data_IF_273595044689
#
_entry.id   IF_273595044689
#
_cell.length_a   1.000
_cell.length_b   1.000
_cell.length_c   1.000
_cell.angle_alpha   90.00
_cell.angle_beta   90.00
_cell.angle_gamma   90.00
#
_symmetry.space_group_name_H-M   'P 1'
#
loop_
_entity.id
_entity.type
_entity.pdbx_description
1 polymer ?
#
# COMPACT_ATOMS: atom_id res chain seq x y z
N UNK A 1 47.67 -27.57 32.84
CA UNK A 1 46.42 -28.36 32.34
C UNK A 1 45.34 -27.30 31.92
N UNK A 2 45.31 -27.23 30.76
CA UNK A 2 44.23 -25.97 29.94
C UNK A 2 43.10 -27.37 29.17
N UNK A 3 42.06 -27.04 30.08
CA UNK A 3 41.25 -27.67 29.25
C UNK A 3 40.08 -26.64 28.32
N UNK A 4 40.03 -26.46 26.94
CA UNK A 4 39.33 -26.19 26.03
C UNK A 4 38.18 -27.25 25.40
N UNK A 5 36.90 -26.49 26.21
CA UNK A 5 35.73 -27.24 25.70
C UNK A 5 35.40 -26.44 24.40
N UNK A 6 35.12 -26.96 23.06
CA UNK A 6 34.62 -26.22 22.15
C UNK A 6 33.31 -26.67 21.95
N UNK A 7 32.55 -25.45 22.06
CA UNK A 7 31.29 -25.14 21.92
C UNK A 7 30.57 -25.81 20.22
N UNK A 8 30.50 -26.56 20.00
CA UNK A 8 29.76 -26.43 18.98
C UNK A 8 28.55 -26.20 18.94
N UNK A 9 28.70 -25.21 18.12
CA UNK A 9 26.87 -24.67 17.88
C UNK A 9 26.42 -24.79 16.33
N UNK A 10 25.26 -26.06 16.84
CA UNK A 10 24.68 -26.44 15.68
C UNK A 10 23.91 -25.15 14.60
N UNK A 11 24.63 -24.71 13.68
CA UNK A 11 23.70 -23.92 12.75
C UNK A 11 22.88 -25.18 12.31
N UNK A 12 21.27 -24.77 12.11
CA UNK A 12 20.15 -25.43 11.16
C UNK A 12 20.75 -25.14 10.37
N UNK A 13 21.59 -25.34 9.51
CA UNK A 13 21.79 -25.16 7.51
C UNK A 13 20.49 -25.77 7.20
N UNK A 14 19.31 -25.12 7.08
CA UNK A 14 18.36 -25.64 5.73
C UNK A 14 19.01 -26.50 4.62
N UNK A 15 18.73 -27.83 4.91
CA UNK A 15 19.54 -28.76 3.75
C UNK A 15 18.34 -28.72 2.64
N UNK A 16 18.78 -28.25 1.45
CA UNK A 16 17.77 -28.95 0.42
C UNK A 16 17.88 -30.05 0.21
N UNK A 17 16.88 -30.72 -0.16
CA UNK A 17 16.44 -32.45 -0.01
C UNK A 17 17.14 -32.60 -1.31
N UNK A 18 18.79 -33.44 -0.96
CA UNK A 18 19.73 -33.95 -2.22
C UNK A 18 19.47 -35.52 -2.16
N UNK A 19 18.31 -35.56 -2.71
CA UNK A 19 17.90 -37.17 -2.98
C UNK A 19 17.88 -37.07 -4.99
N UNK A 20 18.40 -38.13 -4.93
CA UNK A 20 18.51 -38.53 -6.80
C UNK A 20 17.05 -38.83 -7.66
N UNK A 21 16.09 -38.54 -6.91
CA UNK A 21 15.01 -37.84 -7.78
C UNK A 21 14.94 -36.60 -7.45
N UNK A 22 14.47 -35.44 -8.55
CA UNK A 22 14.56 -34.37 -8.57
C UNK A 22 13.52 -33.31 -7.32
N UNK A 23 13.43 -31.84 -7.89
CA UNK A 23 12.53 -30.92 -6.95
C UNK A 23 10.91 -31.51 -7.07
N UNK A 24 10.82 -32.68 -7.63
CA UNK A 24 9.36 -33.55 -7.67
C UNK A 24 8.96 -34.89 -7.00
N UNK A 25 7.87 -34.92 -6.23
CA UNK A 25 7.51 -35.82 -5.38
C UNK A 25 7.48 -37.45 -6.32
N UNK A 26 7.42 -38.39 -5.71
CA UNK A 26 7.41 -39.76 -6.39
C UNK A 26 5.89 -39.52 -7.18
N UNK A 27 6.40 -40.09 -8.24
CA UNK A 27 5.45 -40.26 -9.51
C UNK A 27 5.26 -39.37 -9.95
N UNK A 28 5.76 -37.89 -10.38
CA UNK A 28 5.49 -36.85 -10.99
C UNK A 28 7.11 -36.55 -11.23
N UNK A 29 6.98 -35.83 -12.42
CA UNK A 29 8.62 -35.24 -13.04
C UNK A 29 8.49 -33.62 -13.59
N UNK A 30 9.65 -33.46 -13.77
CA UNK A 30 9.81 -32.04 -13.89
C UNK A 30 9.78 -31.68 -15.23
N UNK A 31 8.89 -30.59 -15.80
CA UNK A 31 9.09 -29.73 -16.87
C UNK A 31 8.75 -28.36 -17.05
N UNK A 32 9.53 -28.27 -17.73
CA UNK A 32 9.49 -26.61 -17.98
C UNK A 32 11.31 -26.13 -17.67
N UNK A 33 11.70 -25.26 -17.85
CA UNK A 33 12.61 -24.94 -17.69
C UNK A 33 12.98 -22.95 -16.97
N UNK A 34 13.50 -23.11 -16.07
CA UNK A 34 13.91 -21.49 -15.31
C UNK A 34 14.69 -20.67 -16.87
N UNK A 35 14.52 -19.78 -16.87
CA UNK A 35 15.24 -18.34 -17.42
C UNK A 35 16.50 -18.91 -17.69
N UNK A 36 17.24 -18.28 -18.27
CA UNK A 36 17.04 -18.26 -19.78
C UNK A 36 16.37 -19.12 -20.68
N UNK A 37 16.07 -20.37 -20.30
CA UNK A 37 15.55 -21.24 -21.44
C UNK A 37 14.33 -21.68 -21.16
N UNK A 38 13.65 -20.89 -20.25
CA UNK A 38 12.02 -21.07 -20.18
C UNK A 38 11.77 -19.92 -19.49
N UNK A 39 10.19 -20.52 -19.07
CA UNK A 39 9.75 -18.96 -17.88
C UNK A 39 9.45 -19.68 -16.80
N UNK A 40 9.72 -21.01 -16.51
CA UNK A 40 9.44 -21.53 -15.21
C UNK A 40 9.11 -22.94 -15.73
N UNK A 41 9.83 -23.91 -14.23
CA UNK A 41 9.24 -25.26 -14.00
C UNK A 41 8.57 -25.83 -13.65
N UNK A 42 7.79 -26.98 -13.85
CA UNK A 42 6.47 -27.69 -12.50
C UNK A 42 6.74 -28.52 -12.70
N UNK A 43 6.32 -29.66 -11.53
CA UNK A 43 6.19 -30.77 -11.61
C UNK A 43 4.97 -31.53 -12.08
N UNK A 44 4.82 -32.52 -12.77
CA UNK A 44 3.93 -33.16 -13.63
C UNK A 44 3.73 -34.52 -13.12
N UNK A 45 2.48 -34.64 -12.97
CA UNK A 45 2.19 -36.66 -12.81
C UNK A 45 1.23 -36.79 -14.36
N UNK A 46 0.95 -38.11 -14.86
CA UNK A 46 0.62 -38.46 -15.75
C UNK A 46 -0.44 -39.39 -15.58
N UNK A 47 -1.72 -38.54 -15.27
CA UNK A 47 -3.91 -39.32 -14.81
C UNK A 47 -3.83 -40.47 -15.71
N UNK A 48 -4.62 -41.28 -15.03
CA UNK A 48 -5.20 -42.73 -15.76
C UNK A 48 -5.75 -42.36 -17.64
N UNK A 49 -6.02 -40.81 -18.28
CA UNK A 49 -6.20 -40.69 -19.48
C UNK A 49 -5.10 -39.92 -19.62
N UNK A 50 -4.20 -40.28 -19.69
CA UNK A 50 -2.71 -39.83 -20.32
C UNK A 50 -2.91 -38.21 -20.11
N UNK A 51 -3.41 -37.45 -19.76
CA UNK A 51 -3.10 -36.00 -19.35
C UNK A 51 -2.24 -35.83 -18.34
N UNK A 52 -1.39 -34.60 -18.57
CA UNK A 52 -0.27 -33.97 -17.35
C UNK A 52 -0.90 -33.24 -16.51
N UNK A 53 -1.21 -33.41 -15.38
CA UNK A 53 -1.12 -32.58 -14.20
C UNK A 53 -0.78 -31.86 -13.86
N UNK A 54 -0.67 -30.86 -13.07
CA UNK A 54 0.49 -30.49 -11.84
C UNK A 54 0.82 -31.06 -10.43
N UNK A 55 1.53 -31.63 -10.50
CA UNK A 55 1.77 -32.36 -8.31
C UNK A 55 2.84 -31.73 -8.36
N UNK A 56 3.32 -31.42 -7.16
CA UNK A 56 4.10 -31.01 -6.25
C UNK A 56 4.08 -29.59 -6.67
N UNK A 57 5.70 -29.11 -6.56
CA UNK A 57 6.25 -27.55 -6.78
C UNK A 57 5.91 -27.39 -8.59
N UNK A 58 5.45 -25.82 -8.31
CA UNK A 58 5.24 -24.94 -9.70
C UNK A 58 6.10 -23.38 -9.51
N UNK A 59 7.09 -23.45 -10.30
CA UNK A 59 7.88 -22.31 -10.62
C UNK A 59 7.85 -21.68 -11.66
N UNK A 60 7.41 -20.39 -11.39
CA UNK A 60 7.03 -19.27 -12.47
C UNK A 60 8.13 -18.16 -12.49
N UNK A 61 8.47 -17.50 -13.28
CA UNK A 61 9.89 -16.55 -13.41
C UNK A 61 9.48 -15.47 -14.18
N UNK A 62 9.55 -14.30 -13.76
CA UNK A 62 9.83 -12.77 -14.82
C UNK A 62 10.62 -12.97 -15.97
N UNK A 63 10.51 -12.45 -17.27
CA UNK A 63 11.35 -12.30 -18.08
C UNK A 63 13.05 -11.90 -17.90
N UNK A 64 13.34 -11.49 -16.47
CA UNK A 64 14.27 -10.82 -15.94
C UNK A 64 15.15 -11.89 -15.23
N UNK A 65 14.04 -13.08 -15.01
CA UNK A 65 14.68 -14.16 -14.26
C UNK A 65 14.36 -13.91 -12.60
N UNK A 66 13.90 -13.23 -12.57
CA UNK A 66 13.15 -12.94 -10.83
C UNK A 66 12.37 -13.93 -10.41
N UNK A 67 12.33 -14.53 -9.58
CA UNK A 67 10.84 -15.84 -9.39
C UNK A 67 9.69 -14.49 -8.99
N UNK A 68 8.94 -15.63 -9.90
CA UNK A 68 7.58 -14.28 -9.96
C UNK A 68 6.61 -15.11 -8.94
N UNK A 69 6.65 -16.37 -8.88
CA UNK A 69 5.85 -17.40 -7.97
C UNK A 69 6.18 -18.80 -7.66
N UNK A 70 5.86 -19.79 -6.54
CA UNK A 70 6.52 -20.68 -6.58
C UNK A 70 5.23 -21.38 -5.38
N UNK A 71 4.37 -22.09 -5.80
CA UNK A 71 3.74 -23.03 -5.48
C UNK A 71 3.78 -24.22 -5.64
N UNK A 72 2.43 -25.05 -4.29
CA UNK A 72 2.29 -26.42 -4.04
C UNK A 72 1.18 -26.90 -4.74
N UNK A 73 1.13 -27.97 -5.93
CA UNK A 73 -0.29 -28.28 -6.32
C UNK A 73 -0.86 -30.16 -6.18
N UNK A 74 -1.52 -30.61 -6.16
CA UNK A 74 -2.00 -31.35 -6.09
C UNK A 74 -3.38 -31.65 -7.37
N UNK A 75 -2.47 -32.63 -8.36
CA UNK A 75 -3.60 -32.62 -9.52
C UNK A 75 -4.87 -31.42 -10.10
N UNK A 76 -3.20 -30.52 -10.54
CA UNK A 76 -3.65 -29.71 -11.12
C UNK A 76 -4.51 -28.22 -9.83
N UNK A 77 -4.45 -28.97 -9.05
CA UNK A 77 -5.41 -27.44 -7.75
C UNK A 77 -4.05 -26.85 -7.16
N UNK A 78 -4.36 -26.28 -6.76
CA UNK A 78 -3.45 -25.27 -5.41
C UNK A 78 -3.92 -26.04 -4.49
N UNK A 79 -2.49 -26.41 -3.53
CA UNK A 79 -2.71 -26.99 -2.44
C UNK A 79 -1.45 -27.48 -1.74
N UNK A 80 -1.12 -27.03 -0.40
CA UNK A 80 0.11 -26.45 0.37
C UNK A 80 0.54 -25.67 0.24
N UNK A 81 1.93 -25.28 0.45
CA UNK A 81 2.49 -22.98 0.29
C UNK A 81 2.44 -22.79 -0.96
N UNK A 82 2.53 -21.69 -0.88
CA UNK A 82 2.76 -20.66 -1.99
C UNK A 82 3.32 -19.32 -1.50
N UNK A 83 4.13 -18.96 -2.71
CA UNK A 83 4.86 -17.59 -2.41
C UNK A 83 4.76 -16.89 -3.54
N UNK A 84 4.71 -15.38 -3.44
CA UNK A 84 5.18 -14.73 -4.80
C UNK A 84 5.51 -13.55 -4.77
N UNK A 85 6.60 -12.76 -5.51
CA UNK A 85 7.36 -11.81 -5.76
C UNK A 85 6.63 -11.37 -6.70
N UNK A 86 7.12 -9.49 -6.09
CA UNK A 86 6.94 -8.54 -7.40
C UNK A 86 8.13 -8.84 -8.41
N UNK A 87 8.31 -8.18 -9.59
CA UNK A 87 9.28 -7.94 -10.65
C UNK A 87 10.94 -7.25 -10.02
N UNK A 88 10.47 -6.84 -8.79
CA UNK A 88 12.44 -6.37 -7.65
C UNK A 88 12.14 -7.30 -7.52
N UNK A 89 11.80 -8.87 -7.55
CA UNK A 89 12.31 -9.58 -6.75
C UNK A 89 12.02 -10.19 -5.48
N UNK A 90 11.18 -9.20 -4.66
CA UNK A 90 10.90 -9.21 -3.61
C UNK A 90 9.56 -9.61 -2.71
N UNK A 91 9.40 -10.73 -1.96
CA UNK A 91 7.98 -11.78 -1.34
C UNK A 91 7.25 -10.31 -1.47
N UNK A 92 6.02 -10.47 -2.02
CA UNK A 92 4.88 -9.71 -1.67
C UNK A 92 3.61 -10.61 -0.69
N UNK A 93 3.69 -11.71 -1.11
CA UNK A 93 2.73 -12.39 -0.38
C UNK A 93 3.40 -14.40 -0.06
N UNK A 94 2.85 -14.74 0.87
CA UNK A 94 2.77 -16.53 1.00
C UNK A 94 2.00 -16.55 2.13
N UNK A 95 1.02 -17.75 1.94
CA UNK A 95 0.32 -17.89 2.61
C UNK A 95 0.27 -20.33 2.18
N UNK A 96 -0.81 -20.35 2.60
CA UNK A 96 -1.45 -22.03 1.87
C UNK A 96 -2.45 -21.77 1.43
N UNK A 97 -2.68 -23.27 0.29
CA UNK A 97 -3.81 -23.40 -0.42
C UNK A 97 -4.72 -25.03 0.19
N UNK A 98 -5.77 -24.88 -0.15
CA UNK A 98 -6.41 -26.08 0.44
C UNK A 98 -7.16 -26.23 -1.10
N UNK A 99 -7.23 -27.06 -1.85
CA UNK A 99 -7.96 -27.32 -3.13
C UNK A 99 -8.63 -26.18 -3.37
N UNK A 100 -7.22 -25.50 -4.17
CA UNK A 100 -7.49 -23.77 -5.02
C UNK A 100 -8.28 -22.79 -3.90
N UNK A 101 -8.41 -22.75 -2.75
CA UNK A 101 -8.83 -22.20 -1.63
C UNK A 101 -7.76 -21.70 -0.64
N UNK A 102 -7.44 -20.02 -0.65
CA UNK A 102 -6.10 -19.98 0.76
C UNK A 102 -6.75 -20.46 1.86
N UNK A 103 -6.22 -20.88 2.25
CA UNK A 103 -6.82 -21.29 3.87
C UNK A 103 -5.09 -20.76 5.71
N UNK A 104 -5.53 -21.16 6.22
CA UNK A 104 -5.01 -20.68 7.24
C UNK A 104 -3.99 -19.27 7.64
N UNK A 105 -3.03 -19.08 8.04
CA UNK A 105 -1.95 -17.80 7.65
C UNK A 105 -1.56 -17.09 6.47
N UNK A 106 -1.97 -16.07 6.05
CA UNK A 106 -1.43 -15.30 5.18
C UNK A 106 -0.76 -14.03 5.63
N UNK A 107 0.09 -13.76 5.06
CA UNK A 107 1.15 -12.81 5.17
C UNK A 107 1.38 -11.95 3.84
N UNK A 108 0.98 -10.72 4.15
CA UNK A 108 1.61 -9.75 3.09
C UNK A 108 2.59 -8.56 2.94
N UNK A 109 3.12 -8.85 2.29
CA UNK A 109 4.61 -7.51 2.46
C UNK A 109 4.67 -6.58 1.43
N UNK A 110 3.65 -6.90 0.54
CA UNK A 110 3.34 -5.79 -0.59
C UNK A 110 2.33 -4.26 0.56
N UNK A 111 2.24 -4.53 1.69
CA UNK A 111 1.84 -3.17 2.31
C UNK A 111 2.75 -2.53 3.40
N UNK A 112 4.07 -3.22 3.36
CA UNK A 112 5.05 -2.08 3.81
C UNK A 112 5.49 -0.56 3.37
N UNK A 113 5.36 -0.36 2.38
CA UNK A 113 5.71 0.50 1.53
C UNK A 113 4.23 1.23 1.69
N UNK A 114 2.71 1.01 1.52
CA UNK A 114 1.66 1.63 1.61
C UNK A 114 1.29 2.13 3.00
N UNK A 115 1.78 1.46 4.26
CA UNK A 115 1.72 2.02 5.73
C UNK A 115 2.91 3.31 6.07
N UNK A 116 3.85 3.51 5.00
CA UNK A 116 4.40 4.60 4.83
C UNK A 116 3.64 5.70 4.12
N UNK A 117 2.21 5.91 3.44
CA UNK A 117 1.62 6.96 3.25
C UNK A 117 1.29 7.78 4.34
N UNK A 118 1.03 9.19 4.03
CA UNK A 118 0.80 9.74 4.98
C UNK A 118 -0.13 9.91 5.37
N UNK A 119 -1.53 10.00 4.57
CA UNK A 119 -2.38 9.99 4.72
C UNK A 119 -3.49 8.88 5.18
N UNK A 120 -2.46 8.07 5.60
CA UNK A 120 -3.09 6.43 5.84
C UNK A 120 -4.60 6.33 5.03
N UNK A 121 -4.94 6.62 4.10
CA UNK A 121 -6.14 6.70 3.13
C UNK A 121 -5.59 5.46 2.52
N UNK A 122 -4.35 5.61 1.26
CA UNK A 122 -4.35 4.67 0.74
C UNK A 122 -3.87 3.15 1.36
N UNK A 123 -3.36 3.25 2.50
CA UNK A 123 -3.63 2.13 3.46
C UNK A 123 -4.44 1.37 4.22
N UNK A 124 -5.77 2.46 4.25
CA UNK A 124 -6.74 1.90 5.11
C UNK A 124 -7.30 1.13 3.38
N UNK A 125 -7.56 1.70 2.27
CA UNK A 125 -8.33 1.37 1.08
C UNK A 125 -7.93 -0.30 0.54
N UNK A 126 -6.72 -0.24 0.88
CA UNK A 126 -5.60 -1.81 0.49
C UNK A 126 -5.81 -2.50 1.08
N UNK A 127 -6.15 -2.14 2.79
CA UNK A 127 -6.50 -3.32 4.02
C UNK A 127 -8.01 -3.32 3.67
N UNK A 128 -8.68 -2.47 3.48
CA UNK A 128 -10.19 -3.01 3.39
C UNK A 128 -10.29 -3.80 1.73
N UNK A 129 -9.80 -3.54 0.69
CA UNK A 129 -9.77 -4.53 -0.49
C UNK A 129 -9.01 -5.96 -0.14
N UNK A 130 -8.18 -5.93 0.43
CA UNK A 130 -7.70 -7.41 0.88
C UNK A 130 -8.69 -8.11 1.86
N UNK A 131 -8.97 -7.23 2.77
CA UNK A 131 -10.04 -7.93 4.06
C UNK A 131 -11.24 -8.64 2.91
N UNK A 132 -11.72 -7.71 2.05
CA UNK A 132 -12.45 -8.18 1.09
C UNK A 132 -12.25 -9.66 0.38
N UNK A 133 -11.06 -9.63 -0.71
CA UNK A 133 -11.20 -10.48 -1.64
C UNK A 133 -10.73 -11.95 -0.55
N UNK A 134 -10.18 -11.57 0.81
CA UNK A 134 -9.86 -12.89 1.66
C UNK A 134 -11.65 -13.14 2.51
N UNK A 135 -12.53 -12.35 2.10
CA UNK A 135 -14.03 -13.17 2.63
C UNK A 135 -14.52 -12.63 3.64
N UNK A 136 -14.06 -11.37 3.97
CA UNK A 136 -14.82 -10.42 5.24
C UNK A 136 -16.10 -9.67 4.66
N UNK A 137 -17.25 -9.77 5.73
CA UNK A 137 -17.98 -8.70 5.06
C UNK A 137 -18.01 -7.61 4.81
N UNK A 138 -18.86 -6.74 3.73
CA UNK A 138 -18.44 -5.54 3.60
C UNK A 138 -18.28 -4.34 4.40
N UNK A 139 -19.26 -4.99 5.81
CA UNK A 139 -19.32 -4.04 6.63
C UNK A 139 -18.26 -3.97 7.81
N UNK A 140 -17.87 -5.39 7.46
CA UNK A 140 -16.50 -5.76 8.81
C UNK A 140 -14.77 -5.03 8.09
N UNK A 141 -15.01 -4.96 7.37
CA UNK A 141 -13.53 -4.92 6.30
C UNK A 141 -13.64 -3.42 6.74
N UNK A 142 -14.24 -2.13 7.39
CA UNK A 142 -13.56 -1.18 7.47
C UNK A 142 -13.00 -0.98 8.94
N UNK A 143 -13.75 -1.71 9.55
CA UNK A 143 -13.34 -2.17 11.37
C UNK A 143 -11.94 -3.24 11.14
N UNK A 144 -11.64 -3.94 10.19
CA UNK A 144 -10.70 -4.73 10.13
C UNK A 144 -9.39 -3.80 9.75
N UNK A 145 -9.77 -2.93 8.38
CA UNK A 145 -8.71 -2.40 8.46
C UNK A 145 -8.51 -0.96 9.10
N UNK A 146 -8.83 -0.81 10.19
CA UNK A 146 -8.73 0.13 11.30
C UNK A 146 -7.88 -0.21 12.50
N UNK A 147 -8.27 -1.49 12.64
CA UNK A 147 -7.53 -2.29 13.40
C UNK A 147 -5.71 -1.89 13.09
N UNK A 148 -5.74 -2.67 12.25
CA UNK A 148 -4.51 -2.72 11.64
C UNK A 148 -3.94 -1.77 11.55
N UNK A 149 -4.35 -0.77 11.09
CA UNK A 149 -3.59 0.90 11.11
C UNK A 149 -3.69 1.15 12.18
N UNK A 150 -4.27 1.45 13.08
CA UNK A 150 -3.96 1.55 14.60
C UNK A 150 -2.94 0.80 15.43
N UNK A 151 -2.52 -0.21 15.33
CA UNK A 151 -1.36 -0.89 15.34
C UNK A 151 -0.30 -0.84 15.25
N UNK A 152 -0.26 -0.32 13.65
CA UNK A 152 1.21 0.26 12.58
C UNK A 152 1.41 1.20 12.94
N UNK A 153 0.22 2.45 13.16
CA UNK A 153 0.83 3.87 14.08
C UNK A 153 1.31 4.28 15.31
N UNK A 154 0.93 2.95 16.41
CA UNK A 154 1.11 3.52 17.65
C UNK A 154 2.47 2.89 18.02
N UNK A 155 2.99 2.69 17.03
CA UNK A 155 4.60 1.58 17.25
C UNK A 155 4.22 0.50 18.03
N UNK A 156 3.17 0.18 18.53
CA UNK A 156 3.61 -1.02 19.13
C UNK A 156 3.29 -2.06 18.34
N UNK A 157 4.70 -2.93 18.23
CA UNK A 157 4.27 -4.38 18.27
C UNK A 157 5.65 -5.10 17.95
N UNK A 158 5.84 -6.04 19.18
CA UNK A 158 6.69 -7.40 19.37
C UNK A 158 5.63 -8.22 18.84
N UNK A 159 6.46 -9.28 17.76
CA UNK A 159 5.23 -10.03 16.65
C UNK A 159 4.80 -11.58 17.79
N UNK A 160 4.57 -11.77 18.75
CA UNK A 160 4.09 -12.70 19.35
C UNK A 160 2.91 -12.49 19.87
N UNK A 161 2.59 -11.02 19.97
CA UNK A 161 1.03 -10.18 20.60
C UNK A 161 0.39 -9.71 20.33
N UNK A 162 0.40 -9.37 18.92
CA UNK A 162 -0.45 -8.47 18.18
C UNK A 162 -1.74 -8.81 18.62
N UNK A 163 -2.82 -8.21 18.87
CA UNK A 163 -4.09 -8.57 19.12
C UNK A 163 -4.45 -8.54 17.68
N UNK A 164 -4.71 -9.97 17.19
CA UNK A 164 -5.56 -10.06 16.58
C UNK A 164 -6.92 -9.75 16.34
N UNK A 165 -7.89 -8.92 15.69
CA UNK A 165 -9.06 -8.61 15.38
C UNK A 165 -9.77 -9.74 14.02
N UNK A 166 -10.60 -10.18 14.76
CA UNK A 166 -11.50 -10.84 14.36
C UNK A 166 -13.16 -10.73 13.33
N UNK A 167 -13.43 -10.90 12.36
CA UNK A 167 -14.66 -10.68 11.49
C UNK A 167 -15.15 -12.59 11.11
N UNK A 168 -16.13 -12.66 10.92
CA UNK A 168 -16.94 -13.92 10.45
C UNK A 168 -15.80 -14.32 9.18
N UNK A 169 -15.34 -15.03 8.80
CA UNK A 169 -14.21 -15.57 7.68
C UNK A 169 -12.60 -15.24 7.90
N UNK A 170 -12.74 -14.27 8.78
CA UNK A 170 -10.85 -13.76 8.62
C UNK A 170 -10.22 -13.01 10.35
N UNK A 171 -9.30 -13.55 10.50
CA UNK A 171 -8.84 -12.40 11.09
C UNK A 171 -7.50 -11.54 10.70
N UNK A 172 -7.76 -10.51 11.06
CA UNK A 172 -6.34 -9.72 10.67
C UNK A 172 -5.97 -9.16 11.97
N UNK A 173 -4.17 -8.98 11.36
CA UNK A 173 -2.85 -8.55 12.26
C UNK A 173 -2.33 -7.51 11.98
N UNK A 174 -1.57 -6.28 12.24
CA UNK A 174 -0.50 -5.86 12.16
C UNK A 174 0.95 -7.33 12.43
N UNK A 175 2.39 -7.61 11.73
CA UNK A 175 2.89 -8.02 12.15
C UNK A 175 4.16 -7.83 11.80
N UNK A 176 5.28 -7.87 12.31
CA UNK A 176 6.78 -7.76 11.65
C UNK A 176 7.26 -9.42 11.20
N UNK A 177 7.51 -9.43 9.90
CA UNK A 177 8.27 -10.63 9.38
C UNK A 177 9.73 -10.19 8.54
N UNK A 178 10.62 -11.20 9.48
CA UNK A 178 12.08 -10.26 8.92
C UNK A 178 12.54 -9.04 8.98
N UNK A 179 11.96 -8.01 9.95
CA UNK A 179 12.03 -6.49 10.23
C UNK A 179 11.18 -5.91 9.84
N UNK A 180 10.44 -6.62 8.26
CA UNK A 180 9.58 -5.85 7.35
C UNK A 180 7.99 -5.88 8.08
N UNK A 181 7.20 -4.74 8.31
CA UNK A 181 5.93 -4.81 8.66
C UNK A 181 4.66 -5.23 7.61
N UNK A 182 4.09 -6.30 7.69
CA UNK A 182 3.33 -7.09 7.13
C UNK A 182 2.09 -6.86 7.49
N UNK A 183 0.62 -7.28 6.65
CA UNK A 183 -0.37 -7.58 7.31
C UNK A 183 -0.37 -9.06 7.39
N UNK A 184 -0.71 -9.31 8.27
CA UNK A 184 -1.22 -11.00 8.46
C UNK A 184 -2.41 -10.88 8.68
N UNK A 185 -3.11 -12.15 7.92
CA UNK A 185 -4.46 -13.05 7.78
C UNK A 185 -4.29 -14.10 8.64
N UNK A 186 -5.50 -14.62 9.07
CA UNK A 186 -5.99 -15.79 9.61
C UNK A 186 -7.43 -15.75 8.55
N UNK A 187 -7.33 -17.28 7.51
CA UNK A 187 -8.21 -17.35 7.17
C UNK A 187 -9.22 -18.59 8.12
N UNK A 188 -10.18 -18.07 7.80
CA UNK A 188 -11.24 -19.43 8.34
C UNK A 188 -11.20 -19.07 10.15
N UNK A 189 -11.13 -18.33 10.86
CA UNK A 189 -10.86 -18.15 12.57
C UNK A 189 -11.95 -19.05 12.82
N UNK A 190 -11.50 -20.08 14.59
CA UNK A 190 -12.02 -20.25 15.29
C UNK A 190 -13.53 -19.11 16.15
N UNK A 191 -14.69 -19.93 16.05
CA UNK A 191 -15.90 -19.19 16.04
C UNK A 191 -15.86 -18.54 17.81
N UNK A 192 -14.92 -18.78 18.74
CA UNK A 192 -14.26 -18.17 19.98
C UNK A 192 -13.53 -17.16 19.70
N UNK A 193 -12.84 -16.63 18.58
CA UNK A 193 -11.73 -15.72 18.48
C UNK A 193 -12.81 -14.71 17.76
N UNK A 194 -14.10 -15.12 17.25
CA UNK A 194 -15.12 -14.29 16.23
C UNK A 194 -15.70 -13.49 17.54
N UNK A 195 -16.32 -14.35 18.34
CA UNK A 195 -17.18 -13.92 19.12
C UNK A 195 -16.53 -12.92 20.14
N UNK A 196 -15.12 -12.98 20.87
CA UNK A 196 -14.55 -12.71 21.36
C UNK A 196 -13.93 -10.58 21.30
N UNK A 197 -13.84 -10.75 19.54
CA UNK A 197 -13.57 -9.91 18.74
C UNK A 197 -14.84 -8.72 18.63
N UNK A 198 -16.42 -9.02 18.75
CA UNK A 198 -17.18 -8.55 18.07
C UNK A 198 -17.55 -6.99 18.99
N UNK A 199 -16.92 -7.10 20.10
CA UNK A 199 -17.14 -5.83 21.05
C UNK A 199 -15.79 -4.53 20.41
N UNK A 200 -14.69 -5.42 19.78
CA UNK A 200 -13.50 -4.52 19.08
C UNK A 200 -13.81 -4.57 18.11
N UNK A 201 -14.12 -4.89 17.18
CA UNK A 201 -14.64 -4.98 15.15
C UNK A 201 -15.85 -3.86 15.49
N UNK A 202 -16.84 -3.61 16.33
CA UNK A 202 -17.85 -2.89 16.79
C UNK A 202 -17.14 -1.59 16.83
N UNK A 203 -15.98 -1.49 17.85
CA UNK A 203 -15.71 -0.30 17.57
C UNK A 203 -14.46 0.73 17.00
N UNK A 204 -14.06 -0.62 16.08
CA UNK A 204 -13.05 -0.47 14.85
C UNK A 204 -13.72 0.41 13.93
N UNK A 205 -15.16 -0.66 13.81
CA UNK A 205 -15.72 0.30 12.53
C UNK A 205 -16.50 1.42 12.70
N UNK A 206 -16.57 1.45 14.08
CA UNK A 206 -17.17 3.31 14.28
C UNK A 206 -15.85 4.03 13.88
N UNK A 207 -14.69 4.00 14.67
CA UNK A 207 -13.74 4.91 14.72
C UNK A 207 -13.36 4.94 12.61
N UNK A 208 -13.27 3.68 12.40
CA UNK A 208 -13.28 3.79 10.45
C UNK A 208 -14.18 4.81 10.19
N UNK A 209 -15.47 4.55 10.62
CA UNK A 209 -16.86 5.92 10.09
C UNK A 209 -16.25 7.13 9.99
N UNK A 210 -15.84 7.32 11.64
CA UNK A 210 -15.14 8.58 11.38
C UNK A 210 -14.07 9.21 11.28
N UNK A 211 -12.93 8.41 11.28
CA UNK A 211 -11.99 8.83 10.13
C UNK A 211 -12.08 9.15 8.35
N UNK A 212 -13.32 8.55 8.33
CA UNK A 212 -13.83 8.48 6.69
C UNK A 212 -14.05 9.95 6.44
N UNK A 213 -15.33 10.53 7.96
CA UNK A 213 -15.96 11.50 7.58
C UNK A 213 -15.25 12.99 8.31
N UNK A 214 -14.06 12.41 8.51
CA UNK A 214 -12.99 13.49 8.77
C UNK A 214 -12.30 13.69 7.49
N UNK A 215 -11.18 13.20 7.08
CA UNK A 215 -11.22 13.11 5.68
C UNK A 215 -11.66 14.03 4.99
N UNK A 216 -13.03 12.97 4.63
CA UNK A 216 -13.72 13.99 3.69
C UNK A 216 -13.79 15.73 3.88
N UNK A 217 -14.35 15.99 5.55
CA UNK A 217 -14.18 17.24 5.82
C UNK A 217 -12.95 18.03 5.48
N UNK A 218 -11.88 17.16 5.57
CA UNK A 218 -10.61 18.27 5.77
C UNK A 218 -10.36 18.24 3.95
N UNK A 219 -11.49 17.62 2.72
CA UNK A 219 -10.63 17.61 1.49
C UNK A 219 -11.65 18.90 1.15
N UNK A 220 -13.04 18.82 2.10
CA UNK A 220 -13.86 19.94 1.81
C UNK A 220 -12.84 21.45 1.73
N UNK A 221 -12.69 21.29 3.38
CA UNK A 221 -11.92 22.38 3.67
C UNK A 221 -10.60 22.85 2.61
N UNK A 222 -9.95 21.87 2.09
CA UNK A 222 -9.02 22.29 1.22
C UNK A 222 -9.41 22.79 0.02
N UNK A 223 -10.35 22.17 -0.35
CA UNK A 223 -11.27 22.40 -1.84
C UNK A 223 -11.48 23.87 -1.50
N UNK A 224 -12.48 24.10 -0.28
CA UNK A 224 -12.39 25.96 -0.13
C UNK A 224 -11.61 26.78 -0.10
N UNK A 225 -10.66 26.37 0.27
CA UNK A 225 -9.38 27.22 0.71
C UNK A 225 -8.81 27.46 -0.74
N UNK A 226 -8.46 26.35 -1.45
CA UNK A 226 -8.15 26.59 -2.76
C UNK A 226 -9.01 27.17 -3.58
N UNK A 227 -10.50 27.04 -3.98
CA UNK A 227 -11.47 28.33 -4.68
C UNK A 227 -11.62 29.87 -3.75
N UNK A 228 -11.18 29.48 -2.53
CA UNK A 228 -10.89 31.19 -2.10
C UNK A 228 -9.93 31.83 -2.16
N UNK A 229 -8.77 31.04 -2.27
CA UNK A 229 -7.46 31.85 -3.01
C UNK A 229 -7.51 32.26 -4.37
N UNK A 230 -7.36 30.64 -5.02
CA UNK A 230 -8.44 31.39 -6.89
C UNK A 230 -9.23 32.51 -6.64
N UNK A 231 -10.63 33.02 -6.19
CA UNK A 231 -10.84 33.73 -6.08
C UNK A 231 -10.09 35.12 -5.99
N UNK A 232 -9.51 35.04 -4.81
CA UNK A 232 -8.60 36.52 -4.23
C UNK A 232 -7.59 36.83 -5.39
N UNK A 233 -6.70 35.69 -5.64
CA UNK A 233 -5.74 36.01 -6.89
C UNK A 233 -6.66 36.93 -8.01
N UNK A 234 -8.18 35.95 -8.65
CA UNK A 234 -8.47 36.70 -9.66
C UNK A 234 -9.42 38.34 -9.07
N UNK A 235 -9.45 38.02 -8.23
CA UNK A 235 -9.63 39.63 -7.54
C UNK A 235 -8.57 40.48 -7.71
N UNK A 236 -7.57 40.32 -7.48
CA UNK A 236 -6.67 41.30 -7.36
C UNK A 236 -6.00 41.62 -8.64
N UNK A 237 -5.95 40.36 -9.28
CA UNK A 237 -5.62 40.41 -11.22
C UNK A 237 -6.49 41.40 -11.57
N UNK A 238 -7.88 41.40 -11.35
CA UNK A 238 -9.41 42.35 -12.07
C UNK A 238 -9.07 43.75 -11.65
N UNK A 239 -8.56 43.98 -10.35
CA UNK A 239 -8.30 45.40 -9.74
C UNK A 239 -6.99 45.74 -10.47
N UNK A 240 -6.33 45.13 -10.94
CA UNK A 240 -4.86 45.49 -11.59
C UNK A 240 -5.67 45.98 -13.18
N UNK A 241 -6.29 45.17 -13.78
CA UNK A 241 -6.80 44.91 -14.98
C UNK A 241 -7.65 46.19 -15.56
N UNK A 242 -7.96 47.63 -14.24
CA UNK A 242 -8.86 48.23 -14.54
C UNK A 242 -8.25 49.79 -14.14
N UNK A 243 -6.89 49.79 -13.39
CA UNK A 243 -6.65 51.05 -12.75
C UNK A 243 -6.05 51.77 -13.78
N UNK A 244 -6.36 53.14 -14.32
CA UNK A 244 -5.63 53.61 -15.02
C UNK A 244 -3.98 54.53 -14.63
N UNK A 245 -3.43 54.07 -15.00
CA UNK A 245 -1.70 54.49 -14.64
C UNK A 245 -1.44 55.86 -15.05
N UNK A 246 -0.76 56.31 -14.07
CA UNK A 246 -0.09 57.40 -14.11
C UNK A 246 1.32 57.55 -14.57
N UNK A 247 1.52 58.20 -15.36
CA UNK A 247 3.19 58.07 -15.91
C UNK A 247 3.86 59.03 -15.19
N UNK A 248 5.17 58.45 -14.93
CA UNK A 248 6.18 59.40 -14.54
C UNK A 248 6.36 60.69 -14.20
N UNK A 249 5.76 61.58 -15.38
CA UNK A 249 4.95 62.49 -16.03
C UNK A 249 4.56 63.31 -14.97
N UNK A 250 3.36 62.42 -14.94
CA UNK A 250 2.00 62.68 -14.17
C UNK A 250 0.69 62.63 -14.74
N UNK A 251 1.21 62.50 -16.08
CA UNK A 251 -0.06 62.23 -17.21
C UNK A 251 -1.03 61.25 -17.10
N UNK A 252 -2.15 60.93 -17.46
CA UNK A 252 -2.67 60.02 -17.31
C UNK A 252 -2.64 59.35 -18.59
N UNK A 253 -2.46 58.62 -19.19
CA UNK A 253 -2.83 57.57 -19.73
C UNK A 253 -3.76 56.12 -20.35
N UNK A 254 -4.76 56.17 -21.12
CA UNK A 254 -5.85 55.86 -21.25
C UNK A 254 -5.53 54.43 -22.05
N UNK A 255 -4.55 54.28 -22.46
CA UNK A 255 -4.05 53.17 -23.18
C UNK A 255 -3.08 52.09 -22.22
N UNK A 256 -2.66 52.73 -20.71
CA UNK A 256 -1.50 51.56 -20.73
C UNK A 256 -2.23 51.21 -19.59
N UNK A 257 -1.75 49.79 -19.11
CA UNK A 257 -2.09 48.33 -18.28
C UNK A 257 -0.54 47.91 -17.95
N UNK A 258 -0.83 47.32 -16.22
CA UNK A 258 0.39 46.61 -15.79
C UNK A 258 0.34 45.40 -16.71
N UNK A 259 1.36 44.41 -16.78
CA UNK A 259 1.98 43.11 -17.38
C UNK A 259 1.43 42.84 -18.87
N UNK A 260 1.05 43.97 -19.61
CA UNK A 260 1.92 43.39 -20.70
C UNK A 260 2.94 42.94 -21.13
N UNK A 261 3.25 42.15 -22.04
CA UNK A 261 4.47 41.76 -22.45
C UNK A 261 5.47 42.52 -23.26
N UNK A 262 4.48 43.59 -24.29
CA UNK A 262 5.16 44.17 -25.05
C UNK A 262 5.33 45.26 -23.95
N UNK A 263 6.28 46.45 -24.74
CA UNK A 263 6.86 47.52 -24.20
C UNK A 263 6.44 48.39 -24.63
N UNK A 264 4.84 48.53 -24.28
CA UNK A 264 3.95 49.64 -24.94
C UNK A 264 3.63 50.78 -23.62
N UNK A 265 4.39 52.01 -24.21
CA UNK A 265 3.74 53.18 -23.81
C UNK A 265 4.58 53.63 -22.79
N UNK A 266 5.99 53.21 -22.21
CA UNK A 266 6.57 54.01 -21.23
C UNK A 266 7.87 54.15 -21.53
N UNK A 267 8.39 53.93 -23.07
CA UNK A 267 9.71 55.01 -23.43
C UNK A 267 9.53 56.51 -23.66
N UNK A 268 8.35 56.85 -23.93
CA UNK A 268 8.15 58.53 -24.32
C UNK A 268 8.23 59.24 -22.75
N UNK A 269 7.46 58.62 -21.87
CA UNK A 269 7.28 59.00 -20.53
C UNK A 269 8.50 58.92 -19.28
N UNK A 270 9.31 57.96 -19.85
CA UNK A 270 10.14 57.39 -18.67
C UNK A 270 9.55 56.31 -17.74
N UNK A 271 8.58 55.80 -17.97
CA UNK A 271 8.05 55.02 -17.52
C UNK A 271 6.48 55.27 -16.74
N UNK A 272 5.71 54.38 -16.19
CA UNK A 272 4.68 54.41 -15.08
C UNK A 272 4.99 54.50 -13.96
N UNK A 273 4.52 55.45 -13.17
CA UNK A 273 4.80 55.42 -11.72
C UNK A 273 3.72 54.42 -10.90
N UNK A 274 3.96 53.68 -10.22
CA UNK A 274 3.01 52.53 -9.54
C UNK A 274 2.75 51.51 -9.70
N UNK A 275 3.16 50.70 -11.06
CA UNK A 275 2.54 49.14 -10.91
C UNK A 275 3.44 48.75 -10.19
N UNK A 276 2.80 47.94 -9.16
CA UNK A 276 4.05 46.50 -8.39
C UNK A 276 4.53 46.21 -9.05
N UNK A 277 5.75 45.89 -8.68
CA UNK A 277 6.72 45.43 -9.49
C UNK A 277 5.80 43.35 -9.65
N UNK A 278 5.75 42.99 -8.85
CA UNK A 278 5.49 41.33 -8.91
C UNK A 278 3.69 41.20 -8.83
N UNK A 279 3.58 40.51 -10.06
CA UNK A 279 1.99 39.94 -10.22
C UNK A 279 1.98 39.42 -8.67
N UNK A 280 0.40 39.53 -8.75
CA UNK A 280 0.19 38.51 -7.77
C UNK A 280 0.68 36.71 -8.11
N UNK A 281 1.31 36.56 -6.89
CA UNK A 281 1.72 34.82 -7.21
C UNK A 281 0.54 33.63 -7.23
N UNK A 282 0.72 33.13 -8.40
CA UNK A 282 -0.13 31.76 -7.94
C UNK A 282 -0.37 31.17 -6.87
N UNK A 283 -1.58 30.86 -6.08
CA UNK A 283 -1.72 29.98 -5.04
C UNK A 283 -0.71 28.93 -5.52
N UNK A 284 0.01 27.79 -4.54
CA UNK A 284 0.87 26.68 -4.74
C UNK A 284 -0.70 25.93 -4.09
N UNK A 285 -0.40 24.91 -4.96
CA UNK A 285 -1.68 23.47 -4.02
C UNK A 285 -0.97 23.13 -2.87
N UNK A 286 -2.09 22.76 -1.79
CA UNK A 286 -1.88 22.61 -0.59
C UNK A 286 -1.50 20.97 -0.79
N UNK A 287 -0.35 20.18 -0.81
CA UNK A 287 0.55 19.31 -1.11
C UNK A 287 0.11 18.59 0.16
N UNK A 288 0.23 19.10 1.50
CA UNK A 288 0.73 18.49 2.68
C UNK A 288 -0.79 17.30 3.35
N UNK A 289 -0.57 16.18 3.77
CA UNK A 289 -1.27 15.24 4.55
C UNK A 289 -2.62 15.51 4.81
N UNK A 290 -3.91 15.11 4.37
CA UNK A 290 -5.09 15.95 4.96
C UNK A 290 -5.09 15.20 6.33
N UNK A 291 -4.49 14.55 6.94
CA UNK A 291 -5.05 14.38 8.20
C UNK A 291 -3.50 13.71 8.65
N UNK A 292 -3.33 14.37 9.60
CA UNK A 292 -1.69 14.05 10.22
C UNK A 292 -2.08 12.61 10.94
N UNK A 293 -1.02 11.59 11.49
CA UNK A 293 -1.26 10.51 11.47
C UNK A 293 -1.69 10.26 13.12
N UNK A 294 -1.64 11.47 13.85
CA UNK A 294 -2.53 11.60 15.05
C UNK A 294 -4.26 11.02 15.53
N UNK A 295 -4.55 10.53 14.83
CA UNK A 295 -5.94 9.78 14.85
C UNK A 295 -5.92 8.49 15.40
N UNK A 296 -4.53 7.85 15.61
CA UNK A 296 -4.62 6.50 16.58
C UNK A 296 -4.11 7.06 18.25
N UNK A 297 -4.00 8.32 18.70
CA UNK A 297 -3.88 8.93 19.66
C UNK A 297 -5.10 9.34 20.63
N UNK A 298 -5.82 9.01 20.66
CA UNK A 298 -7.23 8.78 21.38
C UNK A 298 -7.04 8.30 23.38
N UNK A 299 -6.29 8.86 23.21
CA UNK A 299 -6.14 8.42 24.53
C UNK A 299 -6.22 9.27 25.48
N UNK A 300 -7.47 9.14 26.33
CA UNK A 300 -7.90 10.09 27.46
C UNK A 300 -8.52 8.95 28.65
#
# INVERSE_FOLDING_TARGET
>A
MTALTASLLSLLLFQPADSADGPCPPGASASGYPPPDGHGWTCVITDEGGAQLRHGWSVDYWPDGTMKRACEYDHDRLHGRCSQWNAGGELTQRGMYEDDQRVGHWWFWSFAEVFSDADGAVARASTEEIAAELGADEGDAPGLAQHVLTAVFDDQLDIRAAAQLCAPGLCVSAATVDGRQVLAVQIHPPEDKVERSASALARASRAAAAAKQLIERARRRRERAEKKAEANYQSKVHGWSGVHLQCVDGSYSPSCTCGSERPGCCSHHGGVAGCPRDYPELPEPDTSPLVPNDFAGGSQ
#
